data_IF_842482854713
#
_entry.id   IF_842482854713
#
_cell.length_a   1.000
_cell.length_b   1.000
_cell.length_c   1.000
_cell.angle_alpha   90.00
_cell.angle_beta   90.00
_cell.angle_gamma   90.00
#
_symmetry.space_group_name_H-M   'P 1'
#
loop_
_entity.id
_entity.type
_entity.pdbx_description
1 polymer ?
#
# COMPACT_ATOMS: atom_id res chain seq x y z
N UNK A 1 17.59 16.11 -22.13
CA UNK A 1 16.99 15.16 -21.69
C UNK A 1 16.36 13.74 -22.98
N UNK A 2 16.72 12.94 -23.03
CA UNK A 2 16.26 12.00 -23.71
C UNK A 2 14.85 11.96 -23.51
N UNK A 3 13.77 11.56 -24.32
CA UNK A 3 12.65 11.65 -24.11
C UNK A 3 12.10 10.35 -24.00
N UNK A 4 12.33 9.86 -23.02
CA UNK A 4 11.93 8.13 -22.93
C UNK A 4 10.13 7.54 -22.89
N UNK A 5 9.34 8.76 -23.21
CA UNK A 5 8.32 8.37 -23.20
C UNK A 5 7.40 9.39 -23.93
N UNK A 6 5.63 9.66 -23.65
CA UNK A 6 5.18 10.56 -24.70
C UNK A 6 3.72 9.68 -24.22
N UNK A 7 2.90 11.21 -25.06
CA UNK A 7 1.48 10.40 -25.74
C UNK A 7 1.22 9.58 -26.20
N UNK A 8 0.66 7.93 -26.36
CA UNK A 8 0.17 7.02 -26.64
C UNK A 8 -1.13 6.15 -27.09
N UNK A 9 -1.93 7.35 -26.71
CA UNK A 9 -3.55 6.75 -26.75
C UNK A 9 -4.21 8.22 -26.64
N UNK A 10 -5.43 8.15 -26.60
CA UNK A 10 -6.46 9.46 -26.27
C UNK A 10 -7.74 8.43 -26.26
N UNK A 11 -8.13 8.74 -25.53
CA UNK A 11 -9.78 7.94 -24.53
C UNK A 11 -11.01 9.48 -24.98
N UNK A 12 -11.69 9.16 -25.20
CA UNK A 12 -12.99 10.03 -25.03
C UNK A 12 -14.44 9.72 -24.17
N UNK A 13 -14.85 10.20 -23.38
CA UNK A 13 -16.09 9.78 -23.37
C UNK A 13 -16.95 11.04 -23.12
N UNK A 14 -18.28 10.54 -22.61
CA UNK A 14 -19.20 11.45 -22.56
C UNK A 14 -19.98 10.86 -21.04
N UNK A 15 -20.17 11.78 -20.24
CA UNK A 15 -20.54 11.52 -18.98
C UNK A 15 -21.59 12.58 -18.52
N UNK A 16 -22.98 11.70 -17.84
CA UNK A 16 -23.90 12.48 -17.77
C UNK A 16 -23.79 12.99 -16.02
N UNK A 17 -23.92 14.42 -15.69
CA UNK A 17 -23.61 15.36 -14.67
C UNK A 17 -24.94 15.89 -14.28
N UNK A 18 -25.11 16.38 -13.05
CA UNK A 18 -25.57 17.29 -12.57
C UNK A 18 -26.41 18.70 -13.08
N UNK A 19 -24.80 19.15 -14.39
CA UNK A 19 -25.48 19.90 -14.80
C UNK A 19 -25.09 20.07 -16.40
N UNK A 20 -25.73 18.79 -16.72
CA UNK A 20 -25.60 18.27 -18.02
C UNK A 20 -24.17 17.44 -18.86
N UNK A 21 -24.62 16.83 -19.81
CA UNK A 21 -23.37 16.42 -20.03
C UNK A 21 -22.23 16.92 -20.37
N UNK A 22 -21.04 16.05 -19.83
CA UNK A 22 -19.49 16.56 -19.83
C UNK A 22 -18.60 15.69 -21.12
N UNK A 23 -18.10 16.37 -21.83
CA UNK A 23 -17.27 15.38 -22.44
C UNK A 23 -15.87 15.26 -22.03
N UNK A 24 -14.98 14.07 -21.43
CA UNK A 24 -13.79 14.01 -20.85
C UNK A 24 -13.04 13.52 -21.79
N UNK A 25 -11.90 14.06 -22.10
CA UNK A 25 -11.23 13.24 -22.76
C UNK A 25 -9.69 12.91 -22.09
N UNK A 26 -9.26 11.79 -22.31
CA UNK A 26 -8.09 11.19 -21.48
C UNK A 26 -7.08 11.20 -22.50
N UNK A 27 -5.65 11.66 -21.99
CA UNK A 27 -4.56 11.53 -22.93
C UNK A 27 -3.97 10.20 -22.38
N UNK A 28 -3.39 8.93 -22.76
CA UNK A 28 -2.78 8.16 -22.27
C UNK A 28 -1.22 8.23 -22.50
N UNK A 29 -0.74 8.84 -21.17
CA UNK A 29 1.05 8.82 -21.66
C UNK A 29 1.61 7.99 -20.90
N UNK A 30 3.12 7.76 -21.64
CA UNK A 30 4.11 7.04 -20.79
C UNK A 30 4.96 7.95 -20.38
N UNK A 31 5.05 7.90 -19.01
CA UNK A 31 5.93 8.98 -18.51
C UNK A 31 7.28 8.58 -18.04
N UNK A 32 7.03 7.06 -18.51
CA UNK A 32 9.17 6.54 -17.72
C UNK A 32 9.07 6.50 -16.45
N UNK A 33 9.97 7.11 -15.90
CA UNK A 33 10.31 6.99 -14.59
C UNK A 33 9.99 8.36 -13.93
N UNK A 34 8.97 9.12 -14.44
CA UNK A 34 8.70 10.19 -13.81
C UNK A 34 7.86 9.31 -13.44
N UNK A 35 6.96 10.20 -12.12
CA UNK A 35 5.26 10.05 -11.85
C UNK A 35 4.51 10.63 -12.65
N UNK A 36 5.05 11.87 -13.59
CA UNK A 36 4.46 12.13 -14.45
C UNK A 36 2.94 13.29 -14.47
N UNK A 37 2.87 13.84 -13.13
CA UNK A 37 1.53 14.76 -13.18
C UNK A 37 1.80 16.16 -13.76
N UNK A 38 3.10 16.81 -13.46
CA UNK A 38 3.46 18.09 -14.26
C UNK A 38 3.37 17.67 -15.92
N UNK A 39 3.87 16.67 -16.36
CA UNK A 39 4.39 16.63 -17.69
C UNK A 39 2.97 15.99 -18.29
N UNK A 40 1.61 15.36 -17.93
CA UNK A 40 0.50 14.92 -18.74
C UNK A 40 -0.32 16.18 -17.93
N UNK A 41 -0.20 17.45 -17.07
CA UNK A 41 -1.03 18.12 -17.03
C UNK A 41 -0.99 19.51 -18.21
N UNK A 42 1.00 19.81 -18.26
CA UNK A 42 1.33 20.44 -19.67
C UNK A 42 0.64 20.00 -20.89
N UNK A 43 0.36 18.74 -21.10
CA UNK A 43 0.15 18.41 -22.40
C UNK A 43 -1.15 18.17 -22.62
N UNK A 44 -2.27 18.33 -21.42
CA UNK A 44 -3.16 18.54 -21.21
C UNK A 44 -3.90 19.59 -21.42
N UNK A 45 -2.83 20.75 -21.17
CA UNK A 45 -3.07 22.00 -21.33
C UNK A 45 -3.30 22.55 -23.02
N UNK A 46 -1.80 21.71 -23.53
CA UNK A 46 -1.31 22.37 -24.88
C UNK A 46 -2.23 21.73 -25.71
N UNK A 47 -3.20 20.42 -25.56
CA UNK A 47 -4.04 20.31 -26.11
C UNK A 47 -5.58 20.66 -26.51
N UNK A 48 -5.88 21.70 -25.15
CA UNK A 48 -7.00 21.93 -25.08
C UNK A 48 -7.74 22.57 -26.37
N UNK A 49 -6.50 23.97 -26.67
CA UNK A 49 -7.58 25.18 -27.58
C UNK A 49 -7.66 23.92 -28.96
N UNK A 50 -7.18 22.73 -29.23
CA UNK A 50 -7.68 22.10 -29.99
C UNK A 50 -8.55 21.20 -29.89
N UNK A 51 -9.07 20.75 -29.08
CA UNK A 51 -10.42 20.16 -28.46
C UNK A 51 -11.24 21.18 -28.66
N UNK A 52 -11.41 22.47 -27.89
CA UNK A 52 -12.31 23.52 -28.08
C UNK A 52 -12.55 23.77 -29.73
N UNK A 53 -11.54 23.80 -30.41
CA UNK A 53 -11.80 24.22 -31.59
C UNK A 53 -12.75 22.57 -32.41
N UNK A 54 -11.93 21.64 -31.62
CA UNK A 54 -12.87 20.55 -32.47
C UNK A 54 -14.36 20.34 -32.45
N UNK A 55 -14.81 20.57 -31.04
CA UNK A 55 -16.14 19.89 -30.48
C UNK A 55 -17.16 21.78 -30.40
N UNK A 56 -16.23 22.84 -30.38
CA UNK A 56 -17.17 23.90 -30.30
C UNK A 56 -17.23 24.00 -28.34
N UNK A 57 -16.80 23.28 -27.80
CA UNK A 57 -17.34 23.62 -26.57
C UNK A 57 -16.08 24.49 -25.38
N UNK A 58 -16.56 24.29 -24.24
CA UNK A 58 -15.28 24.85 -23.60
C UNK A 58 -14.52 24.23 -22.48
N UNK A 59 -13.33 23.74 -22.91
CA UNK A 59 -12.40 22.93 -21.71
C UNK A 59 -12.06 23.68 -20.67
N UNK A 60 -12.27 23.38 -18.93
CA UNK A 60 -12.90 23.53 -17.71
C UNK A 60 -11.48 23.14 -17.57
N UNK A 61 -11.22 21.48 -16.85
CA UNK A 61 -10.00 21.18 -16.75
C UNK A 61 -8.92 20.02 -17.04
N UNK A 62 -7.75 20.38 -17.18
CA UNK A 62 -6.76 20.12 -17.72
C UNK A 62 -5.91 19.13 -16.54
N UNK A 63 -6.30 18.31 -16.07
CA UNK A 63 -5.93 17.83 -14.66
C UNK A 63 -5.35 16.02 -15.02
N UNK A 64 -4.74 15.89 -14.02
CA UNK A 64 -4.22 14.03 -14.33
C UNK A 64 -5.11 13.18 -13.42
N UNK A 65 -5.78 12.05 -13.72
CA UNK A 65 -6.31 11.32 -12.87
C UNK A 65 -5.36 10.64 -12.03
N UNK A 66 -5.72 10.76 -10.54
CA UNK A 66 -4.92 9.83 -9.68
C UNK A 66 -5.28 8.08 -9.46
N UNK A 67 -6.46 8.01 -9.86
CA UNK A 67 -6.83 6.35 -10.69
C UNK A 67 -6.12 6.53 -11.81
N UNK A 68 -5.02 5.45 -11.52
CA UNK A 68 -3.95 5.36 -12.60
C UNK A 68 -4.34 3.99 -12.89
N UNK A 69 -5.25 3.83 -13.06
CA UNK A 69 -5.48 2.10 -13.52
C UNK A 69 -4.90 1.30 -14.97
N UNK A 70 -4.03 2.51 -15.79
CA UNK A 70 -3.76 1.82 -16.80
C UNK A 70 -1.77 1.57 -16.20
N UNK A 71 -1.61 2.22 -15.07
CA UNK A 71 -0.72 1.82 -14.24
C UNK A 71 -0.46 1.44 -12.79
N UNK A 72 -0.79 -0.09 -13.49
CA UNK A 72 -0.83 -1.50 -12.57
C UNK A 72 0.85 -2.03 -11.64
N UNK A 73 0.97 -2.29 -10.59
CA UNK A 73 1.70 -3.19 -10.39
C UNK A 73 1.18 -4.62 -9.63
N UNK A 74 1.90 -5.51 -9.68
CA UNK A 74 1.54 -7.02 -9.77
C UNK A 74 2.57 -7.51 -8.69
N UNK A 75 2.02 -8.43 -7.28
CA UNK A 75 3.12 -9.27 -6.72
C UNK A 75 1.98 -10.24 -6.19
N UNK A 76 2.78 -11.64 -6.06
CA UNK A 76 2.12 -13.00 -6.06
C UNK A 76 2.78 -13.53 -4.89
N UNK A 77 2.81 -14.45 -3.69
CA UNK A 77 3.71 -15.06 -3.20
C UNK A 77 2.80 -16.74 -2.67
N UNK A 78 3.38 -17.33 -3.03
CA UNK A 78 2.83 -18.79 -2.28
C UNK A 78 4.03 -19.25 -1.03
N UNK A 79 3.14 -20.09 0.47
CA UNK A 79 3.50 -20.12 1.17
C UNK A 79 3.27 -21.75 1.15
N UNK A 80 4.12 -22.67 2.09
CA UNK A 80 3.63 -24.15 2.23
C UNK A 80 2.72 -23.61 3.57
N UNK A 81 2.04 -24.77 3.38
CA UNK A 81 1.00 -24.56 5.00
C UNK A 81 2.00 -25.37 5.85
N UNK A 82 2.90 -25.91 5.96
CA UNK A 82 3.78 -25.79 7.19
C UNK A 82 4.42 -24.75 7.93
N UNK A 83 4.71 -23.50 6.15
CA UNK A 83 5.44 -22.60 6.48
C UNK A 83 4.84 -21.49 7.31
N UNK A 84 3.48 -21.22 7.27
CA UNK A 84 2.69 -20.73 7.82
C UNK A 84 2.08 -21.13 8.78
N UNK A 85 2.33 -22.25 9.26
CA UNK A 85 1.99 -22.37 11.07
C UNK A 85 0.71 -23.49 10.91
N UNK A 86 0.58 -23.99 9.70
CA UNK A 86 -0.85 -25.48 9.42
C UNK A 86 -1.87 -24.70 8.99
N UNK A 87 -2.40 -26.44 8.89
CA UNK A 87 -3.76 -25.81 7.91
C UNK A 87 -4.95 -25.25 8.32
N UNK A 88 -4.85 -25.01 9.51
CA UNK A 88 -5.72 -24.21 10.50
C UNK A 88 -5.31 -22.88 10.25
N UNK A 89 -3.97 -22.75 9.76
CA UNK A 89 -3.71 -21.06 9.68
C UNK A 89 -3.57 -20.54 8.22
N UNK A 90 -3.84 -21.56 6.92
CA UNK A 90 -4.32 -21.11 5.92
C UNK A 90 -5.78 -20.55 5.91
N UNK A 91 -6.27 -21.62 6.36
CA UNK A 91 -7.55 -21.62 6.89
C UNK A 91 -8.12 -20.12 7.20
N UNK A 92 -7.98 -19.67 7.93
CA UNK A 92 -7.44 -18.21 8.93
C UNK A 92 -7.77 -17.21 8.28
N UNK A 93 -6.04 -17.15 7.39
CA UNK A 93 -6.25 -16.11 6.46
C UNK A 93 -7.01 -16.26 5.13
N UNK A 94 -7.63 -17.28 4.96
CA UNK A 94 -8.79 -17.65 4.00
C UNK A 94 -10.05 -17.03 3.96
N UNK A 95 -10.11 -17.23 5.43
CA UNK A 95 -11.74 -16.89 6.38
C UNK A 95 -11.03 -15.22 6.32
N UNK A 96 -10.42 -14.93 7.08
CA UNK A 96 -10.04 -13.34 7.20
C UNK A 96 -10.39 -12.55 5.71
N UNK A 97 -9.56 -12.90 4.92
CA UNK A 97 -10.24 -12.57 3.14
C UNK A 97 -10.97 -12.65 2.92
N UNK A 98 -11.54 -13.27 3.09
CA UNK A 98 -13.18 -14.00 2.59
C UNK A 98 -14.31 -12.46 3.33
N UNK A 99 -13.65 -12.34 4.49
CA UNK A 99 -14.77 -11.43 5.21
C UNK A 99 -14.43 -10.04 5.04
N UNK A 100 -12.79 -9.65 4.16
CA UNK A 100 -12.34 -8.15 3.83
C UNK A 100 -12.87 -7.97 2.41
N UNK A 101 -13.31 -9.36 1.71
CA UNK A 101 -14.00 -9.33 0.10
C UNK A 101 -15.58 -9.27 0.39
N UNK A 102 -16.11 -9.07 1.29
CA UNK A 102 -17.59 -9.50 1.24
C UNK A 102 -18.03 -7.99 2.02
N UNK A 103 -17.50 -7.67 3.20
CA UNK A 103 -17.64 -6.13 3.80
C UNK A 103 -17.04 -5.11 4.01
N UNK A 104 -17.47 -3.94 3.33
CA UNK A 104 -16.30 -3.18 3.33
C UNK A 104 -15.81 -2.19 4.45
N UNK A 105 -16.39 -2.34 5.33
CA UNK A 105 -15.89 -2.24 7.23
C UNK A 105 -14.60 -3.00 7.19
N UNK A 106 -14.72 -4.39 6.72
CA UNK A 106 -13.42 -4.72 7.02
C UNK A 106 -12.53 -4.40 6.08
N UNK A 107 -12.87 -4.39 4.34
CA UNK A 107 -12.18 -4.11 3.32
C UNK A 107 -11.43 -2.61 4.17
N UNK A 108 -11.96 -1.74 4.33
CA UNK A 108 -11.21 -0.58 5.19
C UNK A 108 -10.04 -0.65 5.68
N UNK A 109 -10.24 -1.67 6.72
CA UNK A 109 -9.23 -1.97 7.78
C UNK A 109 -8.07 -3.30 7.19
N UNK A 110 -8.24 -3.73 6.72
CA UNK A 110 -7.20 -4.93 5.61
C UNK A 110 -6.83 -4.09 4.73
N UNK A 111 -7.33 -3.07 3.67
CA UNK A 111 -6.47 -2.48 2.88
C UNK A 111 -5.91 -0.84 3.86
N UNK A 112 -5.96 -0.48 4.74
CA UNK A 112 -5.28 0.19 6.04
C UNK A 112 -3.89 -0.81 5.78
N UNK A 113 -3.94 -2.01 6.61
CA UNK A 113 -2.92 -2.97 6.54
C UNK A 113 -2.00 -2.78 5.46
N UNK A 114 -2.12 -3.13 4.54
CA UNK A 114 -2.08 -2.90 3.38
C UNK A 114 -0.71 -1.41 3.53
N UNK A 115 -1.66 -0.42 3.49
CA UNK A 115 -0.87 1.07 3.15
C UNK A 115 -0.19 1.24 4.56
N UNK A 116 0.16 1.03 5.19
CA UNK A 116 0.64 0.51 6.76
C UNK A 116 2.61 0.38 5.77
N UNK A 117 2.03 -0.79 5.28
CA UNK A 117 3.17 -1.45 4.52
C UNK A 117 4.24 -0.52 3.10
N UNK A 118 2.94 0.29 2.24
CA UNK A 118 3.51 0.51 1.22
C UNK A 118 3.73 2.16 1.56
N UNK A 119 3.45 2.74 2.39
CA UNK A 119 3.33 4.42 2.88
C UNK A 119 5.05 4.61 3.46
N UNK A 120 5.12 3.98 4.22
CA UNK A 120 6.59 3.96 4.29
C UNK A 120 7.50 3.90 3.51
N UNK A 121 7.69 3.10 2.75
CA UNK A 121 8.10 2.95 0.91
C UNK A 121 7.97 4.26 0.17
N UNK A 122 6.82 4.54 0.31
CA UNK A 122 6.33 5.69 -0.80
C UNK A 122 7.14 6.54 -0.24
N UNK A 123 7.31 7.09 1.54
CA UNK A 123 7.94 8.45 2.00
C UNK A 123 9.05 8.05 1.65
N UNK A 124 9.89 7.13 2.25
CA UNK A 124 11.48 7.17 2.09
C UNK A 124 11.86 6.91 0.81
N UNK A 125 11.15 7.16 -0.19
CA UNK A 125 11.56 7.00 -1.61
C UNK A 125 11.56 8.52 -2.30
N UNK A 126 10.95 9.10 -0.92
CA UNK A 126 10.50 10.44 -1.43
C UNK A 126 9.38 10.62 -2.43
N UNK A 127 8.70 9.76 -2.39
CA UNK A 127 7.36 9.94 -3.55
C UNK A 127 6.04 10.33 -2.69
N UNK A 128 4.81 10.73 -3.58
CA UNK A 128 3.62 11.72 -3.31
C UNK A 128 2.77 9.90 -2.52
N UNK A 129 2.67 9.94 -1.30
CA UNK A 129 1.79 9.09 -0.73
C UNK A 129 0.50 8.92 -0.77
N UNK A 130 0.09 10.32 -0.76
CA UNK A 130 -1.57 10.49 -1.19
C UNK A 130 -2.06 10.60 -2.49
N UNK A 131 -1.17 10.57 -3.62
CA UNK A 131 -1.44 10.16 -5.13
C UNK A 131 -1.29 8.38 -4.75
N UNK A 132 -0.83 8.36 -4.29
CA UNK A 132 -1.03 6.82 -4.21
C UNK A 132 -2.37 5.93 -3.58
N UNK A 133 -2.23 6.54 -2.17
CA UNK A 133 -3.51 5.99 -1.28
C UNK A 133 -5.07 6.92 -2.16
N UNK A 134 -4.88 7.32 -2.79
CA UNK A 134 -6.15 8.26 -3.26
C UNK A 134 -6.32 7.02 -4.79
N UNK A 135 -5.11 6.44 -5.67
CA UNK A 135 -5.29 5.78 -6.64
C UNK A 135 -5.78 4.07 -5.65
N UNK A 136 -4.85 3.98 -5.22
CA UNK A 136 -5.06 2.57 -4.42
C UNK A 136 -6.72 2.11 -4.13
N UNK A 137 -6.93 3.59 -2.82
CA UNK A 137 -8.60 3.19 -2.19
C UNK A 137 -9.76 3.39 -3.58
N UNK A 138 -9.66 4.06 -4.59
CA UNK A 138 -10.23 3.96 -5.65
C UNK A 138 -10.12 3.11 -6.47
N UNK A 139 -9.35 2.86 -6.87
CA UNK A 139 -9.44 1.71 -7.34
C UNK A 139 -9.46 0.23 -6.31
N UNK A 140 -10.02 -0.18 -5.48
CA UNK A 140 -10.82 -0.97 -4.20
C UNK A 140 -12.44 -0.76 -4.28
N UNK A 141 -12.87 0.71 -5.09
CA UNK A 141 -14.06 0.93 -5.24
C UNK A 141 -14.50 0.70 -7.32
N UNK A 142 -13.68 0.01 -7.40
CA UNK A 142 -13.86 0.53 -9.15
C UNK A 142 -15.00 -0.34 -9.46
N UNK A 143 -15.16 -1.39 -8.99
CA UNK A 143 -16.56 -2.29 -9.59
C UNK A 143 -17.79 -1.78 -8.97
N UNK A 144 -18.14 -0.81 -8.17
CA UNK A 144 -19.25 -0.21 -7.62
C UNK A 144 -19.48 -0.72 -5.89
N UNK A 145 -18.39 -1.80 -5.23
CA UNK A 145 -18.32 -1.96 -4.06
C UNK A 145 -17.09 -1.49 -3.36
N UNK A 146 -16.53 -1.20 -2.60
CA UNK A 146 -15.58 -1.13 -2.03
C UNK A 146 -15.03 -2.29 -1.19
N UNK A 147 -13.86 -3.51 -1.73
CA UNK A 147 -13.50 -4.55 -1.82
C UNK A 147 -11.69 -4.56 -0.94
N UNK A 148 -11.29 -5.86 -0.76
CA UNK A 148 -10.14 -5.91 -0.13
C UNK A 148 -9.23 -6.01 -1.48
N UNK A 149 -8.05 -5.25 -1.64
CA UNK A 149 -6.61 -4.65 -2.75
C UNK A 149 -5.95 -6.26 -3.10
N UNK A 150 -6.27 -7.25 -1.83
CA UNK A 150 -5.30 -8.68 -1.95
C UNK A 150 -6.56 -9.72 -2.03
N UNK A 151 -6.02 -10.49 -2.82
CA UNK A 151 -6.91 -12.35 -2.89
C UNK A 151 -5.79 -12.83 -2.34
N UNK A 152 -6.43 -13.90 -1.51
CA UNK A 152 -5.56 -15.32 -0.61
C UNK A 152 -6.54 -16.13 -1.18
N UNK A 153 -6.04 -17.50 -1.11
CA UNK A 153 -6.19 -18.77 -1.81
C UNK A 153 -6.12 -20.49 -1.28
N UNK A 154 -6.37 -21.00 -0.93
CA UNK A 154 -5.72 -22.39 -1.19
C UNK A 154 -5.33 -23.07 -1.95
N UNK A 155 -4.51 -23.59 -2.26
CA UNK A 155 -4.30 -24.17 -3.38
C UNK A 155 -4.65 -25.97 -3.40
N UNK A 156 -3.99 -26.59 -4.56
CA UNK A 156 -4.72 -28.24 -4.78
C UNK A 156 -4.04 -29.21 -3.50
N UNK A 157 -3.04 -28.12 -3.15
CA UNK A 157 -2.13 -29.00 -2.08
C UNK A 157 -2.18 -28.47 -0.49
N UNK A 158 -3.12 -27.57 -0.35
CA UNK A 158 -3.47 -27.01 0.63
C UNK A 158 -2.47 -26.28 0.81
N UNK A 159 -1.79 -25.11 0.35
CA UNK A 159 -0.92 -24.06 -0.01
C UNK A 159 -1.34 -22.59 0.28
N UNK A 160 -0.86 -21.98 0.80
CA UNK A 160 -1.09 -20.14 0.99
C UNK A 160 -0.65 -19.87 0.00
N UNK A 161 -1.82 -19.03 -1.38
CA UNK A 161 -1.51 -18.20 -2.73
C UNK A 161 -1.81 -16.95 -2.21
N UNK A 162 -1.54 -15.93 -2.22
CA UNK A 162 -1.83 -14.60 -2.36
C UNK A 162 -1.43 -13.66 -3.47
N UNK A 163 -2.05 -12.80 -4.17
CA UNK A 163 -1.92 -11.73 -4.63
C UNK A 163 -2.35 -10.23 -4.60
N UNK A 164 -1.65 -9.30 -5.28
CA UNK A 164 -1.82 -7.64 -5.32
C UNK A 164 -1.85 -7.13 -6.99
N UNK A 165 -3.08 -6.35 -6.98
CA UNK A 165 -3.09 -5.29 -8.27
C UNK A 165 -3.20 -4.22 -7.50
N UNK A 166 -2.50 -3.10 -7.90
CA UNK A 166 -2.64 -1.62 -7.19
C UNK A 166 -2.48 -0.90 -8.39
N UNK A 167 -2.67 0.44 -8.54
CA UNK A 167 -1.99 1.79 -9.39
C UNK A 167 -0.79 2.35 -8.11
N UNK A 168 0.37 2.20 -9.31
CA UNK A 168 1.41 2.67 -8.71
C UNK A 168 2.27 3.65 -9.61
N UNK A 169 1.26 5.13 -9.41
CA UNK A 169 2.39 5.77 -10.43
C UNK A 169 3.22 7.14 -9.39
N UNK A 170 4.51 5.88 -9.54
CA UNK A 170 5.65 6.18 -8.73
C UNK A 170 6.86 6.48 -9.70
N UNK A 171 7.45 7.20 -9.15
CA UNK A 171 9.30 8.06 -9.97
C UNK A 171 10.51 8.04 -9.24
N UNK A 172 11.20 7.55 -10.43
CA UNK A 172 12.55 7.71 -9.83
C UNK A 172 13.63 8.83 -10.50
N UNK A 173 12.52 9.86 -10.84
CA UNK A 173 12.88 11.02 -11.79
C UNK A 173 11.63 12.46 -11.13
N UNK A 174 12.11 13.66 -11.12
CA UNK A 174 11.05 14.26 -10.85
C UNK A 174 10.96 14.24 -9.24
N UNK A 175 10.33 15.50 -8.51
CA UNK A 175 10.01 16.29 -7.49
C UNK A 175 10.97 15.73 -6.46
N UNK A 176 10.14 15.28 -4.91
CA UNK A 176 11.88 14.71 -3.91
C UNK A 176 12.79 13.64 -4.00
N UNK A 177 12.45 12.87 -5.20
CA UNK A 177 13.29 11.50 -5.26
C UNK A 177 14.31 12.16 -5.97
N UNK A 178 14.87 13.03 -6.55
CA UNK A 178 16.35 13.56 -6.70
C UNK A 178 16.62 14.65 -6.12
N UNK A 179 16.19 15.22 -5.23
CA UNK A 179 16.39 16.40 -4.60
C UNK A 179 16.16 16.38 -3.08
N UNK A 180 15.81 15.02 -2.28
CA UNK A 180 16.27 14.78 -0.66
C UNK A 180 17.56 13.97 -0.72
N UNK A 181 18.53 14.20 -0.15
CA UNK A 181 19.24 13.27 -0.17
C UNK A 181 18.83 11.20 0.77
N UNK A 182 18.29 11.60 1.66
CA UNK A 182 17.62 10.58 2.12
C UNK A 182 17.16 9.81 0.78
N UNK A 183 16.31 10.22 0.63
CA UNK A 183 15.19 9.43 -0.64
C UNK A 183 16.16 8.59 -1.60
N UNK A 184 17.03 9.58 -1.92
CA UNK A 184 18.13 8.90 -2.63
C UNK A 184 19.21 7.79 -2.30
N UNK A 185 19.73 7.78 -1.05
CA UNK A 185 20.03 7.55 -0.20
C UNK A 185 19.41 5.77 -0.65
N UNK A 186 17.81 6.14 0.17
CA UNK A 186 17.17 4.72 -0.24
C UNK A 186 16.85 4.17 -0.85
N UNK A 187 16.65 4.64 -2.67
CA UNK A 187 16.53 4.21 -3.77
C UNK A 187 17.82 3.62 -4.03
N UNK A 188 18.92 3.73 -3.74
CA UNK A 188 19.99 2.74 -3.80
C UNK A 188 20.32 1.98 -3.16
N UNK A 189 20.06 2.26 -1.75
CA UNK A 189 19.77 0.99 -0.89
C UNK A 189 19.06 -0.50 -1.66
N UNK A 190 17.88 0.30 -1.96
CA UNK A 190 16.84 -0.65 -2.87
C UNK A 190 17.51 -1.37 -4.05
N UNK A 191 18.77 -0.54 -4.41
CA UNK A 191 18.90 -1.24 -6.24
C UNK A 191 18.15 -0.78 -7.41
N UNK A 192 17.08 -0.46 -7.13
CA UNK A 192 16.30 -0.33 -8.41
C UNK A 192 16.33 0.50 -9.15
N UNK A 193 16.48 0.15 -10.55
CA UNK A 193 16.99 0.97 -11.56
C UNK A 193 15.73 1.88 -12.09
N UNK A 194 14.32 1.43 -12.51
CA UNK A 194 13.39 2.01 -13.22
C UNK A 194 12.32 2.22 -12.15
N UNK A 195 11.70 2.97 -12.57
CA UNK A 195 10.01 3.20 -11.29
C UNK A 195 9.05 2.25 -11.35
N UNK A 196 9.62 0.88 -12.72
CA UNK A 196 8.68 -0.04 -12.61
C UNK A 196 9.22 -1.15 -11.76
N UNK A 197 10.17 -1.06 -11.57
CA UNK A 197 10.92 -2.30 -10.30
C UNK A 197 10.44 -1.28 -9.00
N UNK A 198 10.78 -0.30 -8.76
CA UNK A 198 10.07 0.16 -7.48
C UNK A 198 8.74 0.23 -7.12
N UNK A 199 7.83 -0.15 -7.96
CA UNK A 199 6.39 -0.56 -8.11
C UNK A 199 5.93 -1.97 -8.35
N UNK A 200 6.51 -3.04 -8.41
CA UNK A 200 6.96 -4.09 -7.73
C UNK A 200 7.37 -4.13 -6.31
N UNK A 201 8.74 -3.59 -5.79
CA UNK A 201 9.07 -3.90 -4.53
C UNK A 201 7.94 -3.39 -3.68
N UNK A 202 6.74 -2.49 -3.96
CA UNK A 202 5.75 -1.87 -3.37
C UNK A 202 4.58 -2.59 -3.10
N UNK A 203 4.38 -2.86 -4.35
CA UNK A 203 3.09 -4.48 -4.45
C UNK A 203 3.67 -5.49 -3.48
N UNK A 204 5.11 -5.90 -3.41
CA UNK A 204 5.61 -6.96 -3.17
C UNK A 204 5.06 -6.82 -1.40
N UNK A 205 5.70 -5.52 -1.12
CA UNK A 205 5.70 -4.96 0.45
C UNK A 205 4.39 -4.90 1.16
N UNK A 206 3.10 -4.83 0.46
CA UNK A 206 2.24 -4.42 0.27
C UNK A 206 1.68 -6.00 0.59
N UNK A 207 1.35 -6.99 0.13
CA UNK A 207 1.34 -8.41 -0.08
C UNK A 207 1.83 -8.65 1.47
N UNK A 208 3.30 -8.86 1.59
CA UNK A 208 3.83 -9.41 2.75
C UNK A 208 2.98 -8.48 4.05
N UNK A 209 2.74 -6.55 4.14
CA UNK A 209 2.05 -6.37 4.94
C UNK A 209 1.20 -7.02 5.62
N UNK A 210 0.07 -7.26 4.22
CA UNK A 210 -1.28 -7.60 4.55
C UNK A 210 -1.53 -9.45 5.08
N UNK A 211 -0.39 -10.30 4.76
CA UNK A 211 -0.05 -11.74 4.81
C UNK A 211 -0.07 -11.51 6.57
N UNK A 212 1.51 -10.77 6.88
CA UNK A 212 1.42 -10.84 8.28
C UNK A 212 0.55 -9.87 8.95
N UNK A 213 -0.43 -9.45 8.84
CA UNK A 213 -1.47 -9.19 9.42
C UNK A 213 -2.57 -9.97 9.66
N UNK A 214 -2.99 -10.95 8.78
CA UNK A 214 -3.92 -11.66 8.44
C UNK A 214 -3.42 -13.03 9.45
N UNK A 215 -2.60 -13.34 8.79
CA UNK A 215 -1.65 -14.68 10.06
C UNK A 215 -1.88 -14.08 11.14
N UNK A 216 -1.92 -13.13 11.91
CA UNK A 216 -1.51 -12.30 13.21
C UNK A 216 -2.91 -12.48 13.81
N UNK A 217 -4.04 -12.01 12.90
CA UNK A 217 -5.87 -12.17 13.49
C UNK A 217 -6.13 -14.13 13.46
N UNK A 218 -5.37 -14.46 12.43
CA UNK A 218 -5.66 -15.95 12.40
C UNK A 218 -5.61 -17.07 13.54
N UNK A 219 -4.51 -16.87 14.40
CA UNK A 219 -3.28 -17.39 15.09
C UNK A 219 -3.82 -17.25 16.65
N UNK A 220 -3.51 -16.12 17.06
CA UNK A 220 -3.25 -15.59 18.60
C UNK A 220 -4.47 -14.44 18.70
N UNK A 221 -4.93 -13.45 17.24
CA UNK A 221 -5.25 -11.88 17.97
C UNK A 221 -4.05 -11.31 17.92
N UNK A 222 -4.33 -9.83 17.05
CA UNK A 222 -3.74 -8.58 17.25
C UNK A 222 -3.40 -8.13 18.84
N UNK A 223 -4.50 -8.13 19.33
CA UNK A 223 -4.00 -7.54 20.93
C UNK A 223 -3.06 -8.58 21.93
N UNK A 224 -3.14 -9.82 21.81
CA UNK A 224 -2.18 -10.67 22.26
C UNK A 224 -0.57 -9.79 22.01
N UNK A 225 -0.18 -9.94 20.55
CA UNK A 225 1.21 -9.82 20.38
C UNK A 225 1.43 -8.29 20.25
N UNK A 226 0.37 -7.78 20.12
CA UNK A 226 1.02 -6.26 20.69
C UNK A 226 0.90 -5.29 21.76
N UNK A 227 -0.18 -6.20 22.93
CA UNK A 227 0.49 -6.28 24.84
C UNK A 227 1.68 -6.78 24.58
N UNK A 228 2.24 -7.88 24.01
CA UNK A 228 3.18 -8.24 24.38
C UNK A 228 4.30 -7.35 23.61
N UNK A 229 4.49 -6.90 22.87
CA UNK A 229 5.58 -5.94 22.15
C UNK A 229 5.26 -4.12 23.32
N UNK A 230 4.29 -4.44 23.52
CA UNK A 230 3.53 -2.87 24.52
C UNK A 230 4.55 -3.17 25.89
N UNK A 231 4.27 -4.44 26.36
CA UNK A 231 5.16 -4.64 27.52
C UNK A 231 6.31 -4.79 27.53
N UNK A 232 7.03 -5.44 26.53
CA UNK A 232 8.32 -5.42 26.31
C UNK A 232 9.32 -3.87 26.11
N UNK A 233 8.33 -2.99 25.30
CA UNK A 233 9.15 -1.30 25.46
C UNK A 233 8.94 -0.95 26.93
N UNK A 234 7.31 -1.06 27.58
CA UNK A 234 7.64 -0.99 28.86
C UNK A 234 8.67 -1.33 29.99
N UNK A 235 9.09 -2.70 29.75
CA UNK A 235 10.04 -3.45 30.31
C UNK A 235 11.55 -2.39 29.80
N UNK A 236 11.82 -1.74 28.50
CA UNK A 236 13.06 -1.34 28.64
C UNK A 236 13.19 0.11 29.36
N UNK A 237 11.78 0.44 29.36
CA UNK A 237 11.80 2.08 29.22
C UNK A 237 11.85 1.62 31.33
N UNK A 238 11.72 0.66 31.58
CA UNK A 238 11.67 0.41 33.06
C UNK A 238 13.51 0.13 33.65
N UNK A 239 14.25 0.07 32.06
CA UNK A 239 15.59 -0.30 32.66
C UNK A 239 16.39 -1.74 32.70
N UNK A 240 15.28 -2.62 31.87
CA UNK A 240 15.27 -3.64 31.70
C UNK A 240 16.23 -4.22 30.85
N UNK A 241 17.51 -4.95 31.40
CA UNK A 241 18.40 -5.41 30.45
C UNK A 241 18.10 -6.45 29.12
N UNK A 242 18.77 -6.87 27.92
CA UNK A 242 18.26 -8.16 27.23
C UNK A 242 17.86 -9.22 27.86
N UNK A 243 18.95 -9.77 28.88
CA UNK A 243 18.72 -10.64 29.38
C UNK A 243 17.47 -11.35 30.43
N UNK A 244 16.88 -9.83 31.00
CA UNK A 244 15.69 -9.85 31.79
C UNK A 244 14.59 -8.93 31.27
N UNK A 245 14.75 -9.17 30.32
CA UNK A 245 13.70 -9.01 29.21
C UNK A 245 12.40 -9.82 29.15
N UNK A 246 12.57 -11.13 28.59
CA UNK A 246 11.50 -11.75 28.40
C UNK A 246 11.03 -12.62 29.55
N UNK A 247 11.10 -12.02 31.14
CA UNK A 247 11.48 -12.96 32.18
C UNK A 247 10.42 -11.98 32.86
N UNK A 248 10.89 -10.41 32.57
CA UNK A 248 9.87 -9.28 33.24
C UNK A 248 8.62 -9.53 32.57
N UNK A 249 8.65 -9.06 31.58
CA UNK A 249 7.75 -9.36 29.68
C UNK A 249 6.70 -10.61 30.33
N UNK A 250 7.19 -11.65 30.49
CA UNK A 250 6.99 -12.75 30.70
C UNK A 250 5.46 -12.80 32.54
N UNK A 251 6.42 -12.39 33.01
CA UNK A 251 5.46 -11.97 34.62
C UNK A 251 4.77 -10.31 34.39
N UNK A 252 5.10 -9.76 33.44
CA UNK A 252 3.60 -8.30 33.48
C UNK A 252 2.60 -9.08 32.79
N UNK A 253 2.86 -10.28 31.55
CA UNK A 253 2.09 -10.82 30.63
C UNK A 253 0.90 -11.28 32.13
N UNK A 254 1.51 -12.77 32.96
CA UNK A 254 0.75 -13.48 33.47
C UNK A 254 -0.15 -12.43 34.69
N UNK A 255 0.78 -11.74 35.19
CA UNK A 255 -0.24 -10.96 36.41
C UNK A 255 -0.81 -9.94 35.77
N UNK A 256 -1.14 -9.81 34.54
CA UNK A 256 -2.72 -8.61 33.78
C UNK A 256 -1.66 -7.17 34.21
N UNK A 257 -0.77 -7.11 34.66
CA UNK A 257 -0.09 -5.77 34.88
C UNK A 257 0.71 -5.39 33.97
N UNK A 258 0.52 -4.04 32.99
CA UNK A 258 1.26 -3.68 32.33
C UNK A 258 2.11 -2.32 32.34
N UNK A 259 2.69 -2.01 33.17
CA UNK A 259 2.93 -0.44 33.59
C UNK A 259 4.38 -0.43 34.00
N UNK A 260 5.14 0.55 33.49
CA UNK A 260 6.68 1.21 33.86
C UNK A 260 6.64 0.66 35.16
N UNK A 261 6.23 0.97 36.29
CA UNK A 261 6.22 0.60 37.99
C UNK A 261 5.75 -0.96 38.04
N UNK A 262 5.08 -1.41 37.34
CA UNK A 262 5.58 -2.94 38.12
C UNK A 262 5.94 -3.92 37.73
N UNK A 263 7.25 -3.60 36.01
CA UNK A 263 8.13 -3.78 35.62
C UNK A 263 9.35 -3.71 36.19
N UNK A 264 9.12 -2.00 37.18
CA UNK A 264 10.59 -1.96 37.86
C UNK A 264 10.29 -2.95 38.97
N UNK A 265 9.36 -2.88 39.38
CA UNK A 265 9.19 -4.22 40.78
C UNK A 265 9.43 -5.27 40.79
N UNK A 266 9.40 -5.96 39.27
CA UNK A 266 9.71 -7.30 39.04
C UNK A 266 11.51 -7.31 38.83
N UNK A 267 11.94 -6.53 38.05
CA UNK A 267 13.38 -5.90 38.45
C UNK A 267 14.22 -5.76 39.78
N UNK A 268 13.46 -5.50 40.59
CA UNK A 268 14.08 -5.30 41.92
C UNK A 268 14.08 -6.34 42.91
N UNK A 269 13.38 -7.45 42.13
CA UNK A 269 13.43 -9.00 42.65
C UNK A 269 13.98 -9.94 42.04
N UNK A 270 14.53 -9.59 40.79
CA UNK A 270 15.56 -10.23 39.86
C UNK A 270 16.90 -10.32 40.45
#
# INVERSE_FOLDING_TARGET
>A
MKITGGAKDLEVRVVDSQIGPMVVTHLLVDTGDAMGANAVNTMAEAVAPTIEQLTGGTVKLRILSNLADHRLARATAKFTKEAVGGEDVVDGVVAAYAFAAADPYRAATSNKGIMNGIDPVIVATGNDWRGIEAGVHSYCARGGHYTSLTRWEKDANGDLTGSIELPTPVGLVGGATKIHPAAQACVKLLGVTTAAELAQVIAAVGLAQNFAALRALATDGIQKGHMKLHARNLATVAGATERQLDEVVAKMISAQKISVEYAKKILSSL
#
